data_IF_055025922433
#
_entry.id   IF_055025922433
#
_cell.length_a   1.000
_cell.length_b   1.000
_cell.length_c   1.000
_cell.angle_alpha   90.00
_cell.angle_beta   90.00
_cell.angle_gamma   90.00
#
_symmetry.space_group_name_H-M   'P 1'
#
loop_
_entity.id
_entity.type
_entity.pdbx_description
1 polymer ?
#
# COMPACT_ATOMS: atom_id res chain seq x y z
N UNK A 1 17.52 -12.21 -5.19
CA UNK A 1 15.91 -12.59 -4.66
C UNK A 1 15.75 -13.47 -5.79
N UNK A 2 15.27 -14.74 -4.95
CA UNK A 2 14.36 -16.08 -5.68
C UNK A 2 13.30 -15.74 -6.71
N UNK A 3 13.59 -16.09 -7.94
CA UNK A 3 12.63 -16.25 -8.99
C UNK A 3 10.74 -16.68 -8.12
N UNK A 4 9.99 -15.42 -7.92
CA UNK A 4 9.00 -16.00 -7.97
C UNK A 4 7.29 -16.63 -7.96
N UNK A 5 8.01 -16.01 -9.67
CA UNK A 5 6.82 -16.14 -10.62
C UNK A 5 6.08 -17.47 -10.70
N UNK A 6 4.55 -17.09 -10.52
CA UNK A 6 3.70 -18.36 -10.70
C UNK A 6 3.61 -18.97 -9.52
N UNK A 7 4.48 -18.68 -8.48
CA UNK A 7 4.23 -19.73 -7.00
C UNK A 7 3.58 -18.92 -6.23
N UNK A 8 3.04 -19.29 -5.15
CA UNK A 8 1.80 -19.34 -4.29
C UNK A 8 2.15 -18.38 -3.51
N UNK A 9 3.56 -17.72 -3.21
CA UNK A 9 4.35 -16.89 -2.55
C UNK A 9 3.96 -15.55 -3.32
N UNK A 10 4.03 -15.70 -4.47
CA UNK A 10 3.97 -14.71 -5.38
C UNK A 10 2.43 -13.81 -5.51
N UNK A 11 1.42 -14.98 -5.53
CA UNK A 11 -0.39 -14.67 -5.36
C UNK A 11 -0.43 -14.25 -3.53
N UNK A 12 0.20 -14.54 -2.91
CA UNK A 12 -0.21 -14.11 -1.60
C UNK A 12 0.29 -12.75 -1.27
N UNK A 13 1.61 -12.52 -2.15
CA UNK A 13 2.05 -11.47 -1.68
C UNK A 13 1.13 -9.79 -2.49
N UNK A 14 0.69 -10.64 -4.21
CA UNK A 14 -0.30 -9.90 -4.70
C UNK A 14 -1.53 -9.54 -4.00
N UNK A 15 -2.06 -10.34 -3.24
CA UNK A 15 -3.10 -9.75 -2.59
C UNK A 15 -2.78 -9.19 -1.62
N UNK A 16 -1.69 -9.64 -0.63
CA UNK A 16 -1.55 -8.65 0.51
C UNK A 16 -1.16 -7.28 0.23
N UNK A 17 -0.77 -6.72 -1.20
CA UNK A 17 -0.50 -5.57 -1.57
C UNK A 17 -1.71 -5.05 -1.93
N UNK A 18 -2.90 -5.50 -2.43
CA UNK A 18 -3.88 -5.51 -3.11
C UNK A 18 -4.78 -4.67 -1.74
N UNK A 19 -4.99 -6.09 -0.69
CA UNK A 19 -5.43 -5.77 0.34
C UNK A 19 -4.66 -4.00 1.20
N UNK A 20 -3.98 -4.33 1.25
CA UNK A 20 -3.21 -3.17 2.13
C UNK A 20 -3.54 -1.60 1.38
N UNK A 21 -3.14 -1.50 -0.14
CA UNK A 21 -3.66 -0.87 -0.80
C UNK A 21 -4.66 0.05 -0.40
N UNK A 22 -5.83 -1.07 -0.73
CA UNK A 22 -7.01 -0.78 -0.46
C UNK A 22 -7.32 -0.07 0.62
N UNK A 23 -7.19 -0.61 2.06
CA UNK A 23 -7.01 -0.10 3.22
C UNK A 23 -6.51 1.40 3.23
N UNK A 24 -5.61 1.41 2.79
CA UNK A 24 -4.76 2.88 2.77
C UNK A 24 -5.57 4.03 2.30
N UNK A 25 -6.21 3.54 0.92
CA UNK A 25 -7.31 4.57 0.28
C UNK A 25 -8.21 4.95 1.63
N UNK A 26 -8.46 3.59 2.09
CA UNK A 26 -9.99 3.83 2.88
C UNK A 26 -9.75 5.09 3.72
N UNK A 27 -8.65 4.51 5.02
CA UNK A 27 -8.12 5.62 5.90
C UNK A 27 -7.84 7.01 5.84
N UNK A 28 -6.94 7.15 4.47
CA UNK A 28 -7.06 8.22 3.84
C UNK A 28 -8.51 9.41 3.76
N UNK A 29 -9.26 8.50 3.15
CA UNK A 29 -10.47 9.04 3.08
C UNK A 29 -11.12 9.52 4.45
N UNK A 30 -11.41 8.09 5.12
CA UNK A 30 -11.68 8.78 6.52
C UNK A 30 -11.38 9.42 7.28
N UNK A 31 -10.17 9.64 7.15
CA UNK A 31 -9.28 11.03 8.30
C UNK A 31 -9.81 12.73 7.56
N UNK A 32 -9.91 12.36 5.68
CA UNK A 32 -10.24 13.88 5.31
C UNK A 32 -11.53 13.74 5.99
N UNK A 33 -12.57 12.85 6.03
CA UNK A 33 -14.01 13.34 6.66
C UNK A 33 -13.85 13.74 7.95
N UNK A 34 -13.16 12.92 8.55
CA UNK A 34 -13.39 13.16 10.24
C UNK A 34 -12.88 14.82 10.76
N UNK A 35 -11.90 14.97 9.85
CA UNK A 35 -10.88 16.24 9.60
C UNK A 35 -11.99 17.47 9.34
N UNK A 36 -12.83 17.03 8.16
CA UNK A 36 -14.01 18.08 8.03
C UNK A 36 -14.96 18.32 9.18
N UNK A 37 -15.31 17.35 9.69
CA UNK A 37 -16.45 17.07 10.79
C UNK A 37 -16.15 17.59 11.98
N UNK A 38 -14.34 18.10 12.13
CA UNK A 38 -14.03 18.58 13.11
C UNK A 38 -13.39 17.11 14.52
N UNK A 39 -13.48 16.29 14.07
CA UNK A 39 -12.96 15.33 14.72
C UNK A 39 -10.99 14.95 14.85
N UNK A 40 -10.46 16.27 15.33
CA UNK A 40 -9.07 16.22 14.69
C UNK A 40 -8.11 15.19 15.41
N UNK A 41 -8.53 14.23 16.86
CA UNK A 41 -7.82 13.47 17.04
C UNK A 41 -8.07 11.85 16.33
N UNK A 42 -9.53 11.53 15.85
CA UNK A 42 -10.01 10.25 14.95
C UNK A 42 -9.51 10.89 13.64
N UNK A 43 -8.85 11.85 13.09
CA UNK A 43 -8.41 12.03 11.78
C UNK A 43 -7.29 11.55 12.27
N UNK A 44 -6.59 12.15 13.29
CA UNK A 44 -4.96 11.48 13.11
C UNK A 44 -5.03 10.44 13.16
N UNK A 45 -5.37 9.74 13.97
CA UNK A 45 -5.42 8.08 14.19
C UNK A 45 -5.86 7.29 13.24
N UNK A 46 -6.64 7.67 11.67
CA UNK A 46 -6.92 7.39 10.41
C UNK A 46 -5.51 7.90 9.55
N UNK A 47 -4.90 8.61 9.72
CA UNK A 47 -4.12 9.07 9.07
C UNK A 47 -2.34 8.05 9.48
N UNK A 48 -2.41 7.72 10.80
CA UNK A 48 -1.43 6.87 10.89
C UNK A 48 -1.76 5.68 10.75
N UNK A 49 -2.73 5.06 10.41
CA UNK A 49 -3.24 3.94 10.07
C UNK A 49 -3.06 3.90 8.35
N UNK A 50 -3.45 4.76 7.84
CA UNK A 50 -3.10 4.33 6.79
C UNK A 50 -1.67 4.93 6.10
N UNK A 51 -0.85 5.56 6.93
CA UNK A 51 0.73 5.59 6.76
C UNK A 51 1.31 4.19 7.03
N UNK A 52 0.73 3.55 8.16
CA UNK A 52 0.88 2.20 8.43
C UNK A 52 1.06 0.91 7.29
N UNK A 53 -0.29 1.28 6.58
CA UNK A 53 -0.98 0.47 5.90
C UNK A 53 0.21 0.99 3.77
N UNK A 54 0.43 2.27 3.64
CA UNK A 54 1.48 2.25 3.01
C UNK A 54 2.64 1.81 3.09
N UNK A 55 3.26 2.10 4.06
CA UNK A 55 4.78 1.02 4.37
C UNK A 55 4.55 -0.65 4.54
N UNK A 56 3.40 -1.03 4.98
CA UNK A 56 3.30 -2.55 4.41
C UNK A 56 3.09 -2.96 3.06
N UNK A 57 2.32 -1.98 2.45
CA UNK A 57 2.26 -2.25 0.84
C UNK A 57 3.64 -2.03 0.16
N UNK A 58 4.50 -1.18 0.48
CA UNK A 58 5.45 -0.66 -0.02
C UNK A 58 6.95 -2.24 0.23
N UNK A 59 6.82 -2.56 1.47
CA UNK A 59 7.44 -4.01 1.44
C UNK A 59 7.17 -5.08 0.61
N UNK A 60 5.71 -5.00 0.56
CA UNK A 60 5.05 -6.12 -0.34
C UNK A 60 5.55 -6.04 -1.14
N UNK A 61 5.03 -4.83 -2.15
CA UNK A 61 5.39 -4.45 -3.69
C UNK A 61 7.25 -4.72 -3.58
N UNK A 62 8.24 -4.31 -3.07
CA UNK A 62 9.55 -4.71 -2.82
C UNK A 62 9.90 -5.93 -2.87
N UNK A 63 8.86 -7.15 -2.49
CA UNK A 63 9.61 -8.04 -2.25
C UNK A 63 8.54 -9.02 -4.28
N UNK A 64 7.84 -8.60 -4.51
CA UNK A 64 7.34 -8.90 -5.55
C UNK A 64 8.15 -8.74 -6.73
N UNK A 65 8.92 -7.27 -6.89
CA UNK A 65 9.42 -6.95 -7.67
C UNK A 65 11.02 -6.44 -7.47
N UNK A 66 11.82 -7.17 -6.34
CA UNK A 66 12.69 -7.18 -6.01
C UNK A 66 13.70 -5.15 -6.16
N UNK A 67 12.47 -4.89 -5.45
CA UNK A 67 12.56 -3.04 -5.10
C UNK A 67 11.57 -2.73 -6.00
N UNK A 68 12.23 -1.01 -6.05
CA UNK A 68 11.15 -0.18 -6.80
C UNK A 68 11.81 -0.23 -8.02
N UNK A 69 11.64 -0.68 -9.48
CA UNK A 69 12.24 -0.50 -10.82
C UNK A 69 12.43 0.98 -11.13
N UNK A 70 13.13 0.77 -12.29
CA UNK A 70 13.37 2.54 -12.56
C UNK A 70 12.46 2.96 -13.10
N UNK A 71 13.19 4.12 -13.15
CA UNK A 71 11.71 5.07 -14.27
C UNK A 71 11.21 4.27 -15.33
N UNK A 72 12.18 4.21 -16.62
CA UNK A 72 11.91 3.34 -17.60
C UNK A 72 10.76 2.37 -17.51
N UNK A 73 11.26 1.47 -16.89
CA UNK A 73 10.19 0.04 -16.49
C UNK A 73 9.04 0.59 -16.08
N UNK A 74 9.08 1.62 -14.65
CA UNK A 74 8.07 2.16 -14.61
C UNK A 74 6.75 2.69 -15.37
N UNK A 75 7.05 3.20 -16.17
CA UNK A 75 6.18 3.86 -17.00
C UNK A 75 6.21 3.04 -18.08
N UNK A 76 6.81 2.05 -18.71
CA UNK A 76 5.92 0.72 -19.19
C UNK A 76 4.98 0.16 -18.70
N UNK A 77 5.00 -0.03 -17.34
CA UNK A 77 4.12 -1.15 -16.53
C UNK A 77 3.16 0.17 -16.34
N UNK A 78 3.20 0.84 -16.25
CA UNK A 78 1.62 2.03 -15.76
C UNK A 78 0.79 2.34 -17.01
#
# INVERSE_FOLDING_TARGET
MPNLKGTKTEANLMAAFAGESQARNKYTYYASKAKKEGYVQIAKIFEETANNEMEHAKIWFKLLHDGVPATAANLQDA
#
